data_IF_998856737585
#
_entry.id   IF_998856737585
#
_cell.length_a   1.000
_cell.length_b   1.000
_cell.length_c   1.000
_cell.angle_alpha   90.00
_cell.angle_beta   90.00
_cell.angle_gamma   90.00
#
_symmetry.space_group_name_H-M   'P 1'
#
loop_
_entity.id
_entity.type
_entity.pdbx_description
1 polymer ?
#
# COMPACT_ATOMS: atom_id res chain seq x y z
N UNK A 1 -12.73 5.18 8.86
CA UNK A 1 -12.93 4.53 7.42
C UNK A 1 -13.06 3.05 8.29
N UNK A 2 -14.58 2.56 7.66
CA UNK A 2 -14.77 0.85 8.00
C UNK A 2 -13.82 -0.21 7.28
N UNK A 3 -13.19 -1.17 7.68
CA UNK A 3 -12.69 -2.06 6.92
C UNK A 3 -13.94 -2.86 5.94
N UNK A 4 -13.81 -2.84 4.75
CA UNK A 4 -15.17 -3.62 4.09
C UNK A 4 -15.20 -4.98 4.57
N UNK A 5 -16.86 -5.02 4.70
CA UNK A 5 -17.41 -5.90 5.89
C UNK A 5 -16.37 -7.55 4.77
N UNK A 6 -15.94 -8.47 5.72
CA UNK A 6 -15.43 -9.74 5.92
C UNK A 6 -14.41 -9.59 5.28
N UNK A 7 -13.45 -8.72 4.87
CA UNK A 7 -11.61 -8.36 4.46
C UNK A 7 -11.22 -7.95 5.66
N UNK A 8 -9.85 -8.60 5.80
CA UNK A 8 -8.59 -7.90 6.62
C UNK A 8 -8.34 -6.73 5.86
N UNK A 9 -7.51 -5.80 6.33
CA UNK A 9 -6.98 -4.44 5.81
C UNK A 9 -5.58 -4.00 6.67
N UNK A 10 -4.58 -4.03 5.98
CA UNK A 10 -2.92 -3.81 6.60
C UNK A 10 -3.10 -2.56 6.21
N UNK A 11 -2.36 -1.56 6.93
CA UNK A 11 -1.87 -0.46 6.35
C UNK A 11 -0.30 0.04 6.35
N UNK A 12 0.52 0.52 5.45
CA UNK A 12 1.50 1.06 5.22
C UNK A 12 1.84 2.22 4.93
N UNK A 13 1.91 2.95 6.44
CA UNK A 13 1.72 4.36 6.45
C UNK A 13 3.61 5.01 5.52
N UNK A 14 3.57 6.45 4.71
CA UNK A 14 4.48 6.78 4.25
C UNK A 14 4.29 8.15 5.22
N UNK A 15 5.89 8.44 5.21
CA UNK A 15 6.04 9.94 5.53
C UNK A 15 5.37 11.41 4.67
N UNK A 16 4.94 11.12 3.87
CA UNK A 16 4.50 11.90 2.89
C UNK A 16 2.96 12.16 3.30
N UNK A 17 2.32 11.91 4.37
CA UNK A 17 1.01 11.18 4.09
C UNK A 17 -0.20 10.23 3.42
N UNK A 18 0.92 9.80 2.48
CA UNK A 18 0.28 8.56 2.00
C UNK A 18 0.16 7.25 2.48
N UNK A 19 -0.60 6.25 2.23
CA UNK A 19 -0.83 5.30 2.64
C UNK A 19 -0.94 4.35 1.33
N UNK A 20 -0.44 3.18 1.98
CA UNK A 20 -0.84 1.72 1.14
C UNK A 20 -1.54 0.63 1.75
N UNK A 21 -2.82 0.54 1.56
CA UNK A 21 -3.65 -0.16 2.18
C UNK A 21 -3.70 -1.89 1.17
N UNK A 22 -3.77 -2.85 1.98
CA UNK A 22 -4.08 -4.08 1.39
C UNK A 22 -4.97 -4.56 2.10
N UNK A 23 -5.71 -4.78 1.11
CA UNK A 23 -7.25 -5.37 1.86
C UNK A 23 -7.28 -7.01 1.25
N UNK A 24 -7.62 -7.93 2.22
CA UNK A 24 -7.42 -9.77 1.65
C UNK A 24 -8.40 -9.97 2.40
N UNK A 25 -9.03 -11.33 1.43
CA UNK A 25 -10.27 -12.17 2.25
C UNK A 25 -9.81 -13.48 0.91
N UNK A 26 -10.80 -14.38 1.41
CA UNK A 26 -10.65 -15.77 0.43
C UNK A 26 -11.26 -15.47 -0.79
N UNK A 27 -11.23 -14.40 -1.18
CA UNK A 27 -11.53 -14.12 -2.56
C UNK A 27 -10.88 -13.22 -3.16
N UNK A 28 -9.88 -12.46 -2.92
CA UNK A 28 -8.80 -11.85 -3.59
C UNK A 28 -7.67 -10.79 -2.61
N UNK A 29 -6.71 -10.16 -3.07
CA UNK A 29 -6.02 -9.26 -2.87
C UNK A 29 -6.74 -7.99 -3.38
N UNK A 30 -6.66 -6.72 -2.56
CA UNK A 30 -6.59 -5.43 -3.54
C UNK A 30 -5.59 -4.65 -2.32
N UNK A 31 -4.62 -4.04 -3.71
CA UNK A 31 -3.90 -3.14 -2.99
C UNK A 31 -4.22 -1.96 -3.85
N UNK A 32 -4.41 -0.79 -2.71
CA UNK A 32 -4.60 0.59 -2.43
C UNK A 32 -4.15 1.51 -2.15
N UNK A 33 -3.45 2.51 -3.12
CA UNK A 33 -2.53 3.54 -3.00
C UNK A 33 -3.39 4.98 -2.48
N UNK A 34 -3.34 5.44 -1.63
CA UNK A 34 -4.25 6.68 -1.32
C UNK A 34 -3.23 7.32 -0.27
N UNK A 35 -4.05 8.91 -1.15
CA UNK A 35 -3.59 10.27 -0.29
C UNK A 35 -4.59 10.62 0.09
N UNK A 36 -4.23 11.29 1.32
CA UNK A 36 -5.36 11.19 2.19
C UNK A 36 -5.87 13.31 2.10
N UNK A 37 -7.13 13.89 2.39
CA UNK A 37 -7.35 15.44 1.66
C UNK A 37 -6.30 15.91 2.68
N UNK A 38 -5.87 17.44 1.94
CA UNK A 38 -5.54 18.13 2.27
C UNK A 38 -5.90 18.35 4.31
N UNK A 39 -4.80 18.48 4.80
CA UNK A 39 -4.93 19.36 6.03
C UNK A 39 -5.39 20.40 5.94
N UNK A 40 -5.57 21.60 7.01
CA UNK A 40 -6.16 23.16 6.94
C UNK A 40 -5.13 23.39 7.15
N UNK A 41 -3.95 23.09 6.67
CA UNK A 41 -2.75 23.45 6.09
C UNK A 41 -2.45 23.16 4.43
N UNK A 42 -2.97 22.51 3.82
CA UNK A 42 -2.29 21.72 2.75
C UNK A 42 -3.87 21.50 1.56
N UNK A 43 -4.31 22.46 1.91
CA UNK A 43 -5.91 23.15 0.91
C UNK A 43 -5.82 22.60 -1.05
N UNK A 44 -4.49 22.74 -1.14
CA UNK A 44 -3.96 22.69 -2.78
C UNK A 44 -3.40 21.50 -3.38
N UNK A 45 -3.08 20.71 -2.42
CA UNK A 45 -3.12 19.49 -2.63
C UNK A 45 -3.54 18.23 -2.71
N UNK A 46 -4.47 17.84 -3.94
CA UNK A 46 -4.96 16.65 -4.15
C UNK A 46 -4.73 15.37 -3.59
N UNK A 47 -6.10 15.05 -3.32
CA UNK A 47 -6.35 13.62 -2.95
C UNK A 47 -6.66 12.95 -3.91
N UNK A 48 -5.84 11.35 -3.66
CA UNK A 48 -6.44 10.46 -4.79
C UNK A 48 -6.65 8.96 -3.94
N UNK A 49 -7.19 8.44 -4.20
CA UNK A 49 -7.02 6.57 -4.44
C UNK A 49 -7.23 5.89 -5.66
N UNK A 50 -6.34 4.84 -5.77
CA UNK A 50 -6.63 4.13 -6.77
C UNK A 50 -6.16 2.78 -6.51
N UNK A 51 -6.51 1.89 -6.73
CA UNK A 51 -6.69 0.52 -6.27
C UNK A 51 -6.75 -0.45 -7.50
N UNK A 52 -5.82 -1.70 -7.42
CA UNK A 52 -5.87 -2.75 -7.92
C UNK A 52 -6.09 -3.83 -7.60
N UNK A 53 -6.98 -4.89 -8.05
CA UNK A 53 -7.13 -6.34 -7.51
C UNK A 53 -6.14 -7.01 -8.16
N UNK A 54 -5.49 -7.94 -7.44
CA UNK A 54 -4.10 -8.74 -7.57
C UNK A 54 -4.76 -10.07 -7.85
N UNK A 55 -4.25 -11.08 -8.91
CA UNK A 55 -4.52 -12.64 -8.90
C UNK A 55 -3.35 -12.67 -7.69
N UNK A 56 -3.41 -14.00 -7.31
CA UNK A 56 -2.54 -14.45 -6.30
C UNK A 56 -1.04 -15.11 -6.73
N UNK A 57 -0.96 -14.86 -8.16
CA UNK A 57 0.25 -14.92 -9.18
C UNK A 57 1.37 -13.50 -8.69
N UNK A 58 0.10 -12.51 -9.26
CA UNK A 58 0.48 -11.20 -9.06
C UNK A 58 0.89 -11.09 -7.53
N UNK A 59 0.08 -11.41 -6.64
CA UNK A 59 0.36 -10.87 -5.56
C UNK A 59 2.09 -11.48 -4.74
N UNK A 60 2.06 -12.71 -5.09
CA UNK A 60 3.55 -13.53 -4.94
C UNK A 60 4.72 -12.69 -5.63
N UNK A 61 4.18 -12.26 -7.11
CA UNK A 61 5.50 -11.80 -8.15
C UNK A 61 5.83 -10.47 -6.58
N UNK A 62 4.93 -9.78 -6.94
CA UNK A 62 4.81 -8.31 -6.00
C UNK A 62 5.73 -8.50 -5.32
N UNK A 63 5.86 -9.63 -4.00
CA UNK A 63 6.19 -9.42 -2.70
C UNK A 63 7.58 -9.87 -2.77
N UNK A 64 8.08 -10.72 -3.97
CA UNK A 64 9.16 -11.14 -4.35
C UNK A 64 9.95 -10.14 -4.43
N UNK A 65 9.25 -9.07 -5.34
CA UNK A 65 9.80 -8.03 -6.00
C UNK A 65 10.71 -7.18 -4.72
N UNK A 66 9.25 -6.44 -3.78
CA UNK A 66 9.75 -5.92 -2.40
C UNK A 66 10.82 -6.64 -1.83
N UNK A 67 10.29 -7.97 -1.63
CA UNK A 67 11.47 -8.62 -1.08
C UNK A 67 12.87 -8.46 -1.20
N UNK A 68 13.25 -8.69 -2.40
CA UNK A 68 14.44 -8.62 -3.26
C UNK A 68 15.43 -7.43 -3.12
N UNK A 69 14.17 -6.03 -3.43
CA UNK A 69 14.84 -4.46 -3.73
C UNK A 69 14.92 -4.13 -2.22
N UNK A 70 13.89 -4.73 -1.03
CA UNK A 70 14.57 -4.29 0.14
C UNK A 70 15.89 -4.97 0.47
N UNK A 71 16.47 -6.10 0.51
CA UNK A 71 17.38 -7.05 0.78
C UNK A 71 18.78 -6.14 0.28
N UNK A 72 18.42 -5.70 -0.76
CA UNK A 72 19.52 -5.25 -1.72
C UNK A 72 20.08 -4.16 -1.23
N UNK A 73 19.16 -3.23 -1.26
CA UNK A 73 18.97 -1.84 -0.21
C UNK A 73 19.93 -2.16 1.38
N UNK A 74 19.29 -2.73 1.98
CA UNK A 74 19.99 -3.15 3.27
C UNK A 74 21.26 -3.63 2.87
N UNK A 75 22.37 -4.00 2.48
CA UNK A 75 23.44 -4.36 2.09
C UNK A 75 24.47 -2.91 1.64
N UNK A 76 23.46 -2.11 1.22
CA UNK A 76 24.44 -0.92 0.51
C UNK A 76 24.24 0.21 2.07
N UNK A 77 23.41 0.56 2.92
CA UNK A 77 23.42 1.13 4.19
C UNK A 77 24.21 0.55 4.95
N UNK A 78 24.71 -0.62 5.02
CA UNK A 78 25.53 -1.57 6.08
C UNK A 78 27.00 -1.20 6.07
N UNK A 79 27.45 -0.43 4.57
CA UNK A 79 28.87 -0.02 4.35
C UNK A 79 29.24 1.58 4.63
#
# INVERSE_FOLDING_TARGET
>A
MATPAGKRCRVVMSSNGSALHVYSDARGIVLQLRRSVPTADDLLTPSFKVAVNLSQAEALALAAELLHAASGRAALAAD
#
